data_IF_351115249335
#
_entry.id   IF_351115249335
#
_cell.length_a   1.000
_cell.length_b   1.000
_cell.length_c   1.000
_cell.angle_alpha   90.00
_cell.angle_beta   90.00
_cell.angle_gamma   90.00
#
_symmetry.space_group_name_H-M   'P 1'
#
loop_
_entity.id
_entity.type
_entity.pdbx_description
1 polymer ?
#
# COMPACT_ATOMS: atom_id res chain seq x y z
N UNK A 1 -68.96 9.59 -17.98
CA UNK A 1 -68.10 8.39 -16.97
C UNK A 1 -66.51 9.26 -17.59
N UNK A 2 -66.18 9.48 -16.79
CA UNK A 2 -64.20 9.88 -16.94
C UNK A 2 -63.78 8.89 -15.49
N UNK A 3 -62.95 8.21 -16.14
CA UNK A 3 -62.10 7.25 -15.18
C UNK A 3 -60.85 7.61 -15.51
N UNK A 4 -60.61 8.54 -14.19
CA UNK A 4 -59.46 8.60 -13.59
C UNK A 4 -58.41 7.58 -13.43
N UNK A 5 -57.05 7.10 -14.05
CA UNK A 5 -56.22 6.78 -14.14
C UNK A 5 -55.00 6.92 -13.36
N UNK A 6 -55.16 6.43 -12.16
CA UNK A 6 -53.81 6.69 -11.02
C UNK A 6 -52.38 6.29 -10.98
N UNK A 7 -51.27 6.85 -12.40
CA UNK A 7 -50.33 6.08 -11.79
C UNK A 7 -49.65 6.18 -10.70
N UNK A 8 -49.46 5.09 -10.31
CA UNK A 8 -48.18 4.38 -9.06
C UNK A 8 -46.76 5.01 -9.18
N UNK A 9 -46.12 5.89 -8.63
CA UNK A 9 -45.02 5.67 -9.43
C UNK A 9 -43.79 5.43 -8.21
N UNK A 10 -43.67 4.08 -8.06
CA UNK A 10 -42.88 3.47 -7.20
C UNK A 10 -41.08 3.50 -7.46
N UNK A 11 -41.07 4.89 -6.65
CA UNK A 11 -39.06 5.33 -7.04
C UNK A 11 -38.38 4.42 -6.38
N UNK A 12 -37.68 3.58 -6.99
CA UNK A 12 -36.70 2.45 -6.33
C UNK A 12 -35.76 3.27 -5.90
N UNK A 13 -35.37 3.85 -4.62
CA UNK A 13 -34.10 4.96 -4.42
C UNK A 13 -33.13 3.79 -4.08
N UNK A 14 -32.18 3.57 -5.06
CA UNK A 14 -30.66 2.55 -5.10
C UNK A 14 -29.73 3.17 -3.92
N UNK A 15 -29.73 2.96 -2.81
CA UNK A 15 -28.65 3.23 -1.60
C UNK A 15 -27.30 2.81 -2.32
N UNK A 16 -26.46 3.97 -2.73
CA UNK A 16 -25.04 3.69 -3.25
C UNK A 16 -24.13 3.07 -2.17
N UNK A 17 -24.14 2.39 -1.37
CA UNK A 17 -23.22 1.53 0.01
C UNK A 17 -21.86 1.96 -0.60
N UNK A 18 -21.37 3.11 -0.08
CA UNK A 18 -19.90 3.69 -0.24
C UNK A 18 -18.95 2.82 0.85
N UNK A 19 -18.48 1.70 0.01
CA UNK A 19 -17.44 0.81 0.87
C UNK A 19 -16.21 1.46 1.15
N UNK A 20 -16.72 2.35 2.47
CA UNK A 20 -15.23 2.47 3.50
C UNK A 20 -14.18 1.56 3.26
N UNK A 21 -12.66 1.96 2.48
CA UNK A 21 -11.37 1.09 2.65
C UNK A 21 -11.15 0.49 3.97
N UNK A 22 -11.37 -0.70 4.47
CA UNK A 22 -11.30 -1.60 5.73
C UNK A 22 -10.39 -1.19 6.08
N UNK A 23 -9.99 -1.26 7.23
CA UNK A 23 -8.78 -0.63 7.96
C UNK A 23 -7.85 -1.78 7.57
N UNK A 24 -6.12 -2.04 7.39
CA UNK A 24 -5.52 -3.04 7.30
C UNK A 24 -4.46 -3.56 7.87
N UNK A 25 -4.26 -4.58 8.26
CA UNK A 25 -3.14 -4.93 9.58
C UNK A 25 -1.96 -5.48 8.80
N UNK A 26 -2.13 -5.95 7.41
CA UNK A 26 -0.64 -6.32 6.94
C UNK A 26 -0.89 -6.31 5.48
N UNK A 27 0.20 -5.83 4.42
CA UNK A 27 -0.01 -5.73 2.69
C UNK A 27 0.64 -6.84 2.32
N UNK A 28 0.52 -7.35 0.87
CA UNK A 28 1.72 -7.89 0.86
C UNK A 28 1.48 -7.54 -0.91
N UNK A 29 3.28 -7.38 -0.80
CA UNK A 29 3.37 -6.67 -2.33
C UNK A 29 4.54 -7.71 -3.08
N UNK A 30 4.34 -7.59 -4.50
CA UNK A 30 4.77 -8.41 -5.40
C UNK A 30 5.57 -7.46 -6.15
N UNK A 31 6.90 -7.93 -5.96
CA UNK A 31 7.58 -7.04 -6.89
C UNK A 31 7.85 -6.98 -8.68
N UNK A 32 7.65 -5.88 -8.83
CA UNK A 32 7.46 -5.79 -11.07
C UNK A 32 8.88 -6.74 -11.20
N UNK A 33 9.93 -6.77 -11.18
CA UNK A 33 10.86 -7.57 -11.81
C UNK A 33 11.37 -9.28 -11.22
N UNK A 34 10.44 -9.22 -10.02
CA UNK A 34 11.03 -10.86 -9.59
C UNK A 34 9.92 -11.81 -9.13
N UNK A 35 9.31 -12.14 -9.94
CA UNK A 35 8.20 -12.99 -9.36
C UNK A 35 8.39 -13.75 -8.17
N UNK A 36 9.59 -14.35 -8.36
CA UNK A 36 9.96 -15.45 -6.86
C UNK A 36 9.82 -14.56 -5.50
N UNK A 37 9.70 -13.55 -5.51
CA UNK A 37 9.89 -12.49 -4.19
C UNK A 37 8.42 -11.87 -3.61
N UNK A 38 8.65 -12.13 -2.54
CA UNK A 38 7.00 -11.82 -1.80
C UNK A 38 7.48 -10.62 -1.04
N UNK A 39 7.25 -9.40 -0.74
CA UNK A 39 7.21 -8.65 0.69
C UNK A 39 6.09 -8.50 1.51
N UNK A 40 6.01 -8.87 2.57
CA UNK A 40 5.05 -8.69 3.76
C UNK A 40 5.73 -7.01 4.75
N UNK A 41 4.42 -6.31 4.80
CA UNK A 41 4.55 -5.27 5.91
C UNK A 41 3.15 -5.66 6.65
N UNK A 42 3.43 -5.67 7.96
CA UNK A 42 2.76 -5.97 8.59
C UNK A 42 2.59 -4.68 9.66
N UNK A 43 1.76 -4.02 9.85
CA UNK A 43 1.43 -2.93 10.76
C UNK A 43 1.47 -3.06 12.38
N UNK A 44 1.71 -2.47 13.01
CA UNK A 44 1.45 -2.42 14.77
C UNK A 44 0.06 -2.20 15.07
N UNK A 45 -0.70 -1.85 13.95
CA UNK A 45 -1.89 -1.49 14.10
C UNK A 45 -2.73 -1.31 13.07
N UNK A 46 -3.82 -1.44 13.09
CA UNK A 46 -4.83 -1.00 11.59
C UNK A 46 -4.41 0.23 11.12
N UNK A 47 -4.38 0.00 9.50
CA UNK A 47 -4.05 1.53 8.73
C UNK A 47 -5.40 1.51 7.72
N UNK A 48 -5.87 2.48 8.12
CA UNK A 48 -6.59 3.55 6.65
C UNK A 48 -6.09 3.62 5.50
N UNK A 49 -6.40 2.21 4.33
CA UNK A 49 -5.79 2.51 3.29
C UNK A 49 -5.66 4.60 2.55
N UNK A 50 -6.45 4.93 2.69
CA UNK A 50 -6.83 6.40 2.17
C UNK A 50 -6.32 6.92 3.06
N UNK A 51 -6.22 7.01 4.17
CA UNK A 51 -4.82 8.05 5.22
C UNK A 51 -3.88 6.87 6.48
N UNK A 52 -3.10 6.54 5.21
CA UNK A 52 -2.03 5.80 6.05
C UNK A 52 -1.73 6.09 7.89
N UNK A 53 -1.31 7.06 7.71
CA UNK A 53 -0.81 8.19 9.16
C UNK A 53 -1.06 8.95 10.05
N UNK A 54 -2.51 8.89 10.24
CA UNK A 54 -3.46 9.61 11.39
C UNK A 54 -2.43 9.81 12.19
N UNK A 55 -1.81 11.12 12.92
CA UNK A 55 -1.59 11.29 14.15
C UNK A 55 -0.56 10.62 14.87
N UNK A 56 0.63 9.99 13.90
CA UNK A 56 2.02 10.32 14.59
C UNK A 56 3.05 10.60 13.37
N UNK A 57 4.16 10.98 13.71
CA UNK A 57 5.44 11.10 12.76
C UNK A 57 5.81 9.92 12.35
N UNK A 58 5.92 8.91 13.46
CA UNK A 58 6.70 7.57 12.95
C UNK A 58 5.20 5.87 13.03
N UNK A 59 5.21 5.70 12.49
CA UNK A 59 4.44 4.37 12.33
C UNK A 59 5.29 3.11 12.47
N UNK A 60 5.02 2.15 13.32
CA UNK A 60 6.11 1.12 13.50
C UNK A 60 5.18 0.10 12.82
N UNK A 61 5.66 -1.27 11.72
CA UNK A 61 5.91 -1.80 10.80
C UNK A 61 6.74 -2.74 10.71
N UNK A 62 6.48 -4.22 11.00
CA UNK A 62 7.23 -5.37 10.47
C UNK A 62 7.56 -5.62 8.78
N UNK A 63 8.90 -5.56 8.35
CA UNK A 63 9.22 -5.70 7.15
C UNK A 63 9.54 -7.45 6.74
N UNK A 64 8.94 -8.32 5.92
CA UNK A 64 9.65 -9.69 5.62
C UNK A 64 9.61 -9.36 4.45
N UNK A 65 10.61 -9.82 3.55
CA UNK A 65 11.30 -10.68 2.08
C UNK A 65 10.80 -12.26 2.47
N UNK A 66 9.95 -12.27 1.20
CA UNK A 66 10.05 -14.12 1.11
C UNK A 66 10.84 -14.27 0.00
N UNK A 67 11.17 -15.48 -0.41
CA UNK A 67 11.75 -16.13 -1.95
C UNK A 67 11.17 -17.23 -2.01
N UNK A 68 10.74 -17.74 -3.10
CA UNK A 68 9.99 -19.08 -2.90
C UNK A 68 9.30 -19.79 -2.04
N UNK A 69 8.25 -18.82 -0.82
CA UNK A 69 7.55 -18.81 0.15
C UNK A 69 8.85 -19.12 1.26
N UNK A 70 10.02 -18.82 1.03
CA UNK A 70 10.69 -18.78 2.35
C UNK A 70 11.17 -17.37 2.72
N UNK A 71 11.05 -17.45 3.91
CA UNK A 71 11.66 -16.09 4.67
C UNK A 71 13.54 -15.84 4.27
N UNK A 72 13.59 -14.93 3.97
CA UNK A 72 15.39 -14.62 3.50
C UNK A 72 15.56 -13.48 4.15
N UNK A 73 14.77 -12.40 5.07
CA UNK A 73 14.70 -11.30 5.66
C UNK A 73 13.67 -10.90 6.54
N UNK A 74 13.85 -10.07 7.77
CA UNK A 74 12.97 -9.89 8.62
C UNK A 74 13.75 -8.35 9.18
N UNK A 75 12.67 -7.49 9.18
CA UNK A 75 12.96 -6.14 9.93
C UNK A 75 12.04 -6.31 10.84
N UNK A 76 12.19 -5.95 12.33
CA UNK A 76 11.03 -5.57 12.99
C UNK A 76 10.80 -4.14 13.74
N UNK A 77 11.44 -3.06 12.92
CA UNK A 77 11.57 -2.13 13.64
C UNK A 77 11.97 -1.24 12.18
N UNK A 78 10.59 -1.20 11.52
CA UNK A 78 10.54 -0.13 10.36
C UNK A 78 9.34 0.98 10.91
N UNK A 79 10.62 2.24 11.05
CA UNK A 79 9.85 3.49 11.13
C UNK A 79 9.17 3.78 10.32
N UNK A 80 8.30 4.12 9.86
CA UNK A 80 7.48 4.87 8.73
C UNK A 80 7.01 6.02 8.78
N UNK A 81 7.26 6.95 7.88
CA UNK A 81 7.20 8.55 7.89
C UNK A 81 6.25 9.12 6.83
N UNK A 82 5.14 9.59 7.41
CA UNK A 82 4.04 10.09 6.19
C UNK A 82 5.33 10.97 5.02
N UNK A 83 5.62 10.67 3.73
CA UNK A 83 6.48 11.30 2.79
C UNK A 83 5.87 13.00 2.71
N UNK A 84 6.35 13.41 2.74
CA UNK A 84 6.24 14.97 2.60
C UNK A 84 7.03 15.47 1.52
N UNK A 85 6.48 15.79 0.19
CA UNK A 85 6.81 15.83 -1.44
C UNK A 85 7.75 16.64 -1.87
N UNK A 86 8.47 17.04 -1.09
CA UNK A 86 9.97 18.23 -1.27
C UNK A 86 10.91 17.63 -0.76
N UNK A 87 11.03 16.24 0.03
CA UNK A 87 12.50 15.83 0.23
C UNK A 87 13.21 14.87 -1.18
N UNK A 88 14.24 15.96 -1.94
CA UNK A 88 14.70 14.43 -2.62
C UNK A 88 15.54 14.34 -1.95
N UNK A 89 14.93 12.49 -1.84
CA UNK A 89 15.68 11.67 -1.40
C UNK A 89 17.15 11.13 -2.48
N UNK A 90 18.22 11.81 -2.42
CA UNK A 90 19.12 11.30 -3.15
C UNK A 90 19.27 9.94 -2.64
N UNK A 91 18.78 9.23 -3.24
CA UNK A 91 19.13 7.48 -2.93
C UNK A 91 19.40 6.67 -3.97
N UNK A 92 20.02 7.29 -5.01
CA UNK A 92 21.32 6.71 -6.06
C UNK A 92 22.73 6.32 -5.22
N UNK A 93 22.78 6.56 -3.84
CA UNK A 93 24.28 6.41 -3.27
C UNK A 93 24.15 5.91 -2.10
N UNK A 94 24.38 4.90 -1.94
CA UNK A 94 24.61 3.60 -0.64
C UNK A 94 24.44 3.80 0.94
N UNK A 95 23.78 4.77 1.45
CA UNK A 95 23.50 4.47 2.43
C UNK A 95 22.96 3.01 3.31
N UNK A 96 23.24 2.93 4.25
CA UNK A 96 22.83 1.61 4.81
C UNK A 96 21.52 2.09 5.55
N UNK A 97 20.12 1.15 5.16
CA UNK A 97 19.16 1.21 5.89
C UNK A 97 18.14 0.18 5.15
N UNK A 98 16.85 0.59 5.70
CA UNK A 98 15.45 0.30 5.12
C UNK A 98 14.76 1.20 4.51
N UNK A 99 14.37 1.37 3.29
CA UNK A 99 13.32 2.84 2.72
C UNK A 99 12.19 1.67 2.07
N UNK A 100 10.66 2.13 2.46
CA UNK A 100 9.66 1.96 1.91
C UNK A 100 8.48 3.12 1.56
N UNK A 101 8.07 2.90 0.55
CA UNK A 101 7.15 3.78 -0.05
C UNK A 101 6.09 3.23 -0.48
N UNK A 102 5.06 3.53 -0.30
CA UNK A 102 3.69 3.28 -0.41
C UNK A 102 2.59 4.15 -1.63
N UNK A 103 1.90 3.58 -2.30
CA UNK A 103 1.09 4.91 -2.43
C UNK A 103 0.00 4.11 -3.00
N UNK A 104 -1.41 4.71 -2.29
CA UNK A 104 -2.56 4.15 -2.13
C UNK A 104 -2.98 4.61 -3.80
N UNK A 105 -3.53 3.24 -4.40
CA UNK A 105 -4.48 3.38 -6.04
C UNK A 105 -5.62 3.72 -5.01
N UNK A 106 -6.53 4.29 -6.01
CA UNK A 106 -7.76 4.62 -6.17
C UNK A 106 -8.50 4.06 -7.99
N UNK A 107 -9.68 3.93 -7.57
CA UNK A 107 -10.21 3.48 -8.84
C UNK A 107 -11.12 5.40 -9.76
N UNK A 108 -12.31 4.99 -10.52
CA UNK A 108 -12.55 6.09 -11.16
C UNK A 108 -13.19 6.71 -10.37
N UNK A 109 -13.96 6.06 -9.00
CA UNK A 109 -15.06 6.65 -8.12
C UNK A 109 -14.34 6.96 -6.68
N UNK A 110 -13.14 6.92 -6.54
CA UNK A 110 -12.48 7.39 -5.69
C UNK A 110 -12.44 6.31 -4.24
N UNK A 111 -12.65 5.07 -4.51
CA UNK A 111 -12.46 4.07 -3.95
C UNK A 111 -10.88 3.19 -3.48
N UNK A 112 -10.47 3.33 -2.64
CA UNK A 112 -9.31 2.33 -2.53
C UNK A 112 -9.31 0.99 -3.32
N UNK A 113 -7.85 0.57 -4.38
CA UNK A 113 -8.04 -0.85 -4.61
C UNK A 113 -6.68 -1.50 -4.00
N UNK A 114 -5.68 -0.27 -4.29
CA UNK A 114 -4.49 -1.67 -3.64
C UNK A 114 -3.56 -0.38 -3.56
N UNK A 115 -2.24 -0.92 -3.41
CA UNK A 115 -0.90 0.12 -2.74
C UNK A 115 -0.03 -0.48 -3.95
N UNK A 116 0.64 0.26 -4.39
CA UNK A 116 1.36 0.28 -5.41
C UNK A 116 3.02 0.72 -4.36
N UNK A 117 4.64 1.12 -4.98
CA UNK A 117 5.29 1.19 -4.08
C UNK A 117 6.84 1.19 -4.63
N UNK A 118 7.72 1.49 -3.88
CA UNK A 118 8.87 0.96 -3.88
C UNK A 118 9.79 0.34 -2.43
N UNK A 119 10.79 -0.01 -3.15
CA UNK A 119 11.30 -0.92 -1.61
C UNK A 119 12.61 -0.77 -1.90
N UNK A 120 13.52 -0.48 -1.25
CA UNK A 120 15.04 -0.20 -1.34
C UNK A 120 15.78 -1.13 0.41
N UNK A 121 16.12 -1.63 0.59
CA UNK A 121 17.06 -2.62 1.35
C UNK A 121 18.51 -2.51 1.12
N UNK A 122 19.49 -1.77 1.93
CA UNK A 122 20.97 -2.22 2.29
C UNK A 122 20.82 -2.27 4.01
N UNK A 123 20.86 -3.74 4.29
CA UNK A 123 21.21 -3.91 5.49
C UNK A 123 22.31 -4.94 5.68
N UNK A 124 22.97 -4.79 5.96
CA UNK A 124 24.63 -4.42 6.18
C UNK A 124 25.28 -5.85 7.09
N UNK A 125 24.19 -5.92 8.01
CA UNK A 125 24.32 -7.00 9.16
C UNK A 125 23.76 -8.35 9.01
N UNK A 126 22.61 -8.17 8.08
CA UNK A 126 21.76 -9.24 7.99
C UNK A 126 22.36 -9.24 6.13
N UNK A 127 23.33 -8.90 5.69
CA UNK A 127 23.52 -9.11 4.27
C UNK A 127 22.61 -9.34 3.20
N UNK A 128 21.71 -8.21 3.28
CA UNK A 128 20.60 -7.94 2.71
C UNK A 128 20.26 -7.09 1.90
N UNK A 129 20.19 -6.87 0.50
CA UNK A 129 20.15 -6.56 -0.46
C UNK A 129 19.01 -6.68 -1.48
N UNK A 130 17.94 -5.63 -1.59
CA UNK A 130 16.83 -5.50 -2.07
C UNK A 130 16.79 -3.93 -3.03
N UNK A 131 16.48 -4.43 -4.15
CA UNK A 131 16.06 -2.59 -4.71
C UNK A 131 15.23 -3.43 -5.66
N UNK A 132 13.96 -2.75 -5.25
CA UNK A 132 12.64 -2.74 -6.00
C UNK A 132 12.01 -1.31 -6.22
N UNK A 133 12.68 -1.13 -7.06
CA UNK A 133 12.05 0.70 -7.22
C UNK A 133 11.71 0.43 -8.44
N UNK A 134 10.93 1.86 -8.71
CA UNK A 134 10.01 2.46 -10.42
C UNK A 134 10.43 1.82 -11.53
N UNK A 135 10.22 1.49 -12.27
CA UNK A 135 10.59 1.27 -13.58
C UNK A 135 10.12 1.67 -14.78
N UNK A 136 10.32 2.61 -15.56
CA UNK A 136 10.10 3.42 -16.42
C UNK A 136 8.69 3.75 -15.93
N UNK A 137 7.56 3.29 -16.47
CA UNK A 137 6.24 3.78 -15.71
C UNK A 137 5.28 2.38 -14.96
N UNK A 138 6.45 1.91 -14.64
CA UNK A 138 5.73 0.61 -13.58
C UNK A 138 6.12 0.98 -12.13
N UNK A 139 5.47 0.48 -11.00
CA UNK A 139 5.46 1.15 -10.08
C UNK A 139 6.80 -0.57 -9.55
N UNK A 140 7.51 -0.34 -8.62
CA UNK A 140 8.73 -1.14 -8.25
C UNK A 140 7.71 -1.82 -7.09
N UNK A 141 6.74 -2.09 -6.85
CA UNK A 141 5.74 -2.52 -5.95
C UNK A 141 4.15 -2.55 -6.04
N UNK A 142 3.50 -4.01 -6.26
CA UNK A 142 2.24 -3.94 -6.58
C UNK A 142 1.47 -4.78 -5.34
N UNK A 143 0.83 -4.25 -4.20
CA UNK A 143 0.25 -4.45 -3.06
C UNK A 143 -0.91 -4.71 -2.42
N UNK A 144 -1.78 -5.88 -2.12
CA UNK A 144 -2.80 -6.00 -1.35
C UNK A 144 -3.21 -6.71 -0.24
#
# INVERSE_FOLDING_TARGET
MKIFSLFFFVTILTIATKTFATEVNSITCKPAKSAEHTVVVSFFRPVNPLSPFVGFLFFSANLAVYKNSVKIYENKNLRMTPEVYTTDINLFGEAEGVYLRLYPQTDSQGEYTHYTGKLFVNDLDAKAYFNFNDIGEQPGLNCN
#
